data_IF_315547293403
#
_entry.id   IF_315547293403
#
_cell.length_a   1.000
_cell.length_b   1.000
_cell.length_c   1.000
_cell.angle_alpha   90.00
_cell.angle_beta   90.00
_cell.angle_gamma   90.00
#
_symmetry.space_group_name_H-M   'P 1'
#
loop_
_entity.id
_entity.type
_entity.pdbx_description
1 polymer ?
#
# COMPACT_ATOMS: atom_id res chain seq x y z
N UNK A 1 -22.60 -15.53 16.32
CA UNK A 1 -22.95 -15.62 14.93
C UNK A 1 -22.10 -15.83 13.51
N UNK A 2 -21.23 -14.95 13.91
CA UNK A 2 -19.76 -14.85 13.10
C UNK A 2 -19.24 -16.17 13.17
N UNK A 3 -18.80 -16.75 13.95
CA UNK A 3 -18.24 -18.27 14.27
C UNK A 3 -19.23 -19.31 13.64
N UNK A 4 -20.64 -18.64 13.90
CA UNK A 4 -21.44 -19.76 12.99
C UNK A 4 -21.61 -19.62 11.66
N UNK A 5 -21.54 -18.10 10.95
CA UNK A 5 -21.59 -18.09 9.60
C UNK A 5 -20.26 -18.85 8.67
N UNK A 6 -19.08 -18.59 9.40
CA UNK A 6 -18.03 -19.22 9.00
C UNK A 6 -18.27 -20.74 9.05
N UNK A 7 -18.58 -21.01 10.65
CA UNK A 7 -18.55 -22.81 10.55
C UNK A 7 -20.10 -23.12 9.39
N UNK A 8 -20.53 -22.43 9.27
CA UNK A 8 -21.79 -22.79 8.68
C UNK A 8 -20.98 -22.80 7.15
N UNK A 9 -20.53 -21.25 6.31
CA UNK A 9 -19.71 -21.41 5.05
C UNK A 9 -18.52 -23.51 5.11
N UNK A 10 -17.51 -23.48 6.50
CA UNK A 10 -16.99 -24.33 6.31
C UNK A 10 -18.10 -25.39 6.07
N UNK A 11 -18.74 -25.84 6.95
CA UNK A 11 -19.88 -26.79 6.53
C UNK A 11 -20.90 -27.05 5.12
N UNK A 12 -20.86 -26.01 4.77
CA UNK A 12 -21.33 -26.39 3.44
C UNK A 12 -20.57 -26.91 2.09
N UNK A 13 -19.20 -26.97 2.44
CA UNK A 13 -18.80 -28.19 1.45
C UNK A 13 -17.52 -29.13 2.26
N UNK A 14 -18.24 -30.14 2.28
CA UNK A 14 -17.65 -31.39 2.34
C UNK A 14 -16.17 -31.60 1.96
N UNK A 15 -14.74 -31.29 2.74
CA UNK A 15 -14.00 -31.74 2.41
C UNK A 15 -13.60 -33.21 1.84
N UNK A 16 -14.11 -34.13 1.10
CA UNK A 16 -13.73 -35.25 0.82
C UNK A 16 -12.70 -35.18 -0.34
N UNK A 17 -11.63 -35.70 0.43
CA UNK A 17 -9.84 -35.67 0.01
C UNK A 17 -9.83 -37.34 -0.64
N UNK A 18 -9.91 -37.40 -1.37
CA UNK A 18 -9.37 -38.78 -2.09
C UNK A 18 -8.22 -38.28 -2.12
N UNK A 19 -7.17 -38.91 -1.13
CA UNK A 19 -5.82 -38.90 -1.00
C UNK A 19 -5.16 -39.98 -2.07
N UNK A 20 -4.23 -39.34 -3.08
CA UNK A 20 -2.90 -40.16 -3.95
C UNK A 20 -1.91 -39.87 -3.66
N UNK A 21 -0.74 -40.80 -4.34
CA UNK A 21 0.70 -40.59 -3.86
C UNK A 21 1.16 -39.43 -3.98
N UNK A 22 0.72 -38.44 -4.49
CA UNK A 22 1.23 -37.20 -5.00
C UNK A 22 1.05 -36.07 -3.97
N UNK A 23 0.00 -36.24 -3.24
CA UNK A 23 -0.41 -35.44 -2.42
C UNK A 23 0.40 -35.37 -0.91
N UNK A 24 0.83 -36.21 -0.77
CA UNK A 24 2.20 -36.23 0.29
C UNK A 24 2.91 -35.42 0.24
N UNK A 25 3.68 -35.25 -1.13
CA UNK A 25 4.93 -34.48 -1.73
C UNK A 25 4.07 -32.98 -1.70
N UNK A 26 2.84 -32.68 -2.01
CA UNK A 26 2.02 -31.19 -1.63
C UNK A 26 1.78 -30.67 -0.15
N UNK A 27 1.17 -31.49 0.77
CA UNK A 27 0.55 -31.47 1.86
C UNK A 27 2.45 -31.01 2.46
N UNK A 28 3.11 -32.42 2.10
CA UNK A 28 4.86 -31.76 3.10
C UNK A 28 5.06 -30.66 3.11
N UNK A 29 5.67 -30.36 1.14
CA UNK A 29 6.02 -29.10 0.83
C UNK A 29 4.80 -27.63 1.31
N UNK A 30 3.46 -27.72 1.49
CA UNK A 30 2.74 -26.48 2.04
C UNK A 30 3.09 -26.51 3.97
N UNK A 31 2.48 -27.86 4.47
CA UNK A 31 3.33 -27.84 5.86
C UNK A 31 4.40 -27.14 6.12
N UNK A 32 5.75 -27.48 5.54
CA UNK A 32 6.68 -27.03 5.70
C UNK A 32 7.15 -25.83 4.98
N UNK A 33 6.83 -25.43 3.87
CA UNK A 33 6.98 -23.69 3.39
C UNK A 33 6.07 -23.27 4.04
N UNK A 34 4.60 -23.20 4.76
CA UNK A 34 3.05 -22.37 5.29
C UNK A 34 3.80 -21.57 5.98
N UNK A 35 4.47 -21.67 6.94
CA UNK A 35 5.17 -21.07 8.34
C UNK A 35 6.20 -19.76 7.44
N UNK A 36 6.72 -20.23 6.34
CA UNK A 36 7.56 -19.65 5.25
C UNK A 36 6.70 -18.71 4.88
N UNK A 37 6.19 -18.88 4.32
CA UNK A 37 4.80 -17.59 3.57
C UNK A 37 4.40 -17.08 4.14
N UNK A 38 3.76 -17.55 5.08
CA UNK A 38 3.44 -16.60 5.94
C UNK A 38 3.72 -15.55 6.52
N UNK A 39 4.70 -16.30 6.90
CA UNK A 39 6.44 -14.82 7.72
C UNK A 39 6.60 -13.87 6.72
N UNK A 40 7.38 -14.66 5.78
CA UNK A 40 7.76 -13.47 4.47
C UNK A 40 6.55 -13.15 3.48
N UNK A 41 4.89 -12.94 4.11
CA UNK A 41 3.98 -12.73 3.61
C UNK A 41 3.46 -11.30 4.19
N UNK A 42 3.71 -11.83 6.01
CA UNK A 42 3.20 -10.55 6.57
C UNK A 42 3.69 -9.34 6.21
N UNK A 43 5.18 -9.43 6.39
CA UNK A 43 6.03 -8.18 6.09
C UNK A 43 6.07 -7.05 4.82
N UNK A 44 5.95 -7.98 3.97
CA UNK A 44 5.84 -7.55 2.36
C UNK A 44 4.44 -7.44 2.08
N UNK A 45 3.33 -7.78 2.61
CA UNK A 45 1.68 -7.04 3.14
C UNK A 45 1.43 -5.96 3.02
N UNK A 46 1.89 -5.94 4.57
CA UNK A 46 1.85 -4.63 5.37
C UNK A 46 2.93 -3.36 4.84
N UNK A 47 4.52 -3.64 4.45
CA UNK A 47 4.91 -2.46 3.96
C UNK A 47 4.41 -2.32 2.06
N UNK A 48 3.44 -3.32 1.76
CA UNK A 48 2.62 -2.67 0.53
C UNK A 48 1.44 -1.71 0.59
N UNK A 49 0.82 -2.44 1.82
CA UNK A 49 -0.56 -1.94 2.15
C UNK A 49 -0.02 -0.12 2.94
N UNK A 50 1.33 -0.45 3.33
CA UNK A 50 1.09 0.99 3.99
C UNK A 50 1.94 2.11 2.83
N UNK A 51 2.20 1.70 1.88
CA UNK A 51 2.75 2.57 0.54
C UNK A 51 1.83 2.58 -0.32
N UNK A 52 0.79 1.44 -0.25
CA UNK A 52 -0.61 2.14 -1.31
C UNK A 52 -1.02 3.65 -1.04
N UNK A 53 -1.24 3.74 -2.58
CA UNK A 53 -1.93 5.71 -2.24
C UNK A 53 -3.08 5.27 -3.77
N UNK A 54 -2.92 4.41 -4.52
CA UNK A 54 -4.00 4.14 -5.81
C UNK A 54 -4.70 3.06 -5.46
N UNK A 55 -5.89 3.10 -6.20
CA UNK A 55 -6.88 1.96 -6.38
C UNK A 55 -6.36 0.58 -7.46
N UNK A 56 -5.40 1.25 -8.05
CA UNK A 56 -4.70 0.34 -9.08
C UNK A 56 -3.69 -0.61 -8.26
N UNK A 57 -3.09 0.22 -7.05
CA UNK A 57 -1.95 -0.81 -6.39
C UNK A 57 -2.98 -1.61 -5.63
N UNK A 58 -4.24 -1.40 -5.25
CA UNK A 58 -4.75 -2.32 -4.78
C UNK A 58 -5.39 -3.63 -5.50
N UNK A 59 -5.77 -3.70 -6.77
CA UNK A 59 -5.51 -4.46 -7.55
C UNK A 59 -4.56 -5.07 -8.16
N UNK A 60 -3.44 -4.34 -7.86
CA UNK A 60 -2.24 -5.11 -8.42
C UNK A 60 -1.70 -6.29 -6.54
N UNK A 61 -2.42 -5.53 -5.85
CA UNK A 61 -2.26 -6.25 -4.50
C UNK A 61 -3.18 -7.68 -4.64
N UNK A 62 -4.45 -7.83 -5.41
CA UNK A 62 -5.46 -8.77 -5.51
C UNK A 62 -4.55 -9.87 -6.93
N UNK A 63 -3.74 -9.51 -7.21
CA UNK A 63 -3.30 -10.17 -8.45
C UNK A 63 -2.28 -11.19 -7.80
N UNK A 64 -2.65 -12.52 -7.46
CA UNK A 64 -1.71 -13.48 -6.95
C UNK A 64 -1.04 -13.15 -5.81
N UNK A 65 -1.99 -13.27 -5.13
CA UNK A 65 -1.99 -12.32 -3.37
C UNK A 65 -1.08 -13.17 -2.88
N UNK A 66 -0.59 -12.48 -1.90
CA UNK A 66 0.11 -13.14 -0.76
C UNK A 66 0.12 -12.17 0.67
N UNK A 67 0.08 -13.18 1.25
CA UNK A 67 -0.07 -12.45 2.84
C UNK A 67 -1.93 -12.17 3.09
N UNK A 68 -2.83 -12.86 2.19
CA UNK A 68 -3.98 -12.71 2.50
C UNK A 68 -5.06 -12.08 3.66
N UNK A 69 -4.57 -13.50 4.73
CA UNK A 69 -5.10 -13.15 6.25
C UNK A 69 -4.35 -11.23 6.81
N UNK A 70 -3.02 -11.41 6.10
CA UNK A 70 -2.43 -10.02 6.79
C UNK A 70 -3.27 -8.85 6.26
N UNK A 71 -3.92 -8.71 4.86
CA UNK A 71 -4.84 -7.96 4.27
C UNK A 71 -6.21 -7.99 5.23
N UNK A 72 -6.84 -9.09 5.17
CA UNK A 72 -7.79 -9.30 6.56
C UNK A 72 -7.83 -8.52 7.55
N UNK A 73 -6.50 -9.14 8.41
CA UNK A 73 -6.50 -8.19 9.99
C UNK A 73 -6.01 -6.97 9.54
N UNK A 74 -5.58 -6.42 8.77
CA UNK A 74 -5.02 -5.29 8.83
C UNK A 74 -6.12 -4.19 8.20
N UNK A 75 -7.19 -5.05 7.45
CA UNK A 75 -8.07 -4.08 7.31
C UNK A 75 -9.42 -3.76 8.24
N UNK A 76 -9.35 -4.94 8.83
CA UNK A 76 -10.03 -5.16 10.38
C UNK A 76 -9.59 -4.04 11.44
N UNK A 77 -8.04 -4.15 11.87
CA UNK A 77 -7.50 -3.13 12.37
C UNK A 77 -7.38 -1.63 11.75
N UNK A 78 -7.89 -1.35 10.65
CA UNK A 78 -8.14 -0.19 10.44
C UNK A 78 -9.57 0.31 10.59
N UNK A 79 -10.17 -0.47 9.86
CA UNK A 79 -11.92 -0.02 9.71
C UNK A 79 -13.02 -1.49 10.23
N UNK A 80 -12.24 -1.89 10.81
CA UNK A 80 -12.97 -3.05 11.79
C UNK A 80 -14.01 -2.71 13.21
N UNK A 81 -15.29 -3.37 13.17
CA UNK A 81 -16.34 -3.01 14.45
C UNK A 81 -15.29 -3.37 15.71
N UNK A 82 -15.45 -2.66 16.91
CA UNK A 82 -15.07 -3.01 18.36
C UNK A 82 -14.92 -4.97 18.39
N UNK A 83 -16.21 -5.20 17.98
CA UNK A 83 -16.06 -6.74 18.35
C UNK A 83 -15.14 -7.43 17.30
N UNK A 84 -15.23 -7.27 15.77
CA UNK A 84 -14.04 -8.06 15.04
C UNK A 84 -12.54 -7.49 15.33
N UNK A 85 -12.15 -6.37 15.65
CA UNK A 85 -11.30 -5.93 16.45
C UNK A 85 -10.50 -6.79 17.78
N UNK A 86 -11.45 -7.34 18.24
CA UNK A 86 -11.63 -8.37 19.13
C UNK A 86 -10.96 -9.66 19.20
N UNK A 87 -11.75 -9.98 18.11
CA UNK A 87 -11.77 -11.50 17.79
C UNK A 87 -9.89 -11.60 17.05
N UNK A 88 -9.77 -10.83 16.49
CA UNK A 88 -7.65 -10.63 16.27
C UNK A 88 -6.81 -10.30 17.62
N UNK A 89 -7.71 -10.07 18.56
CA UNK A 89 -7.05 -9.94 19.97
C UNK A 89 -6.47 -8.55 19.61
N UNK A 90 -7.15 -7.16 18.77
CA UNK A 90 -6.66 -5.72 18.72
C UNK A 90 -7.50 -5.08 19.62
N UNK A 91 -8.67 -5.13 19.89
CA UNK A 91 -9.83 -4.40 20.86
C UNK A 91 -9.16 -3.12 21.45
N UNK A 92 -8.33 -3.11 21.87
CA UNK A 92 -7.74 -1.82 22.92
C UNK A 92 -5.98 -1.29 21.87
N UNK A 93 -6.18 -1.27 20.28
CA UNK A 93 -5.00 -1.21 19.93
C UNK A 93 -5.04 0.36 19.36
N UNK A 94 -4.20 1.57 20.04
CA UNK A 94 -4.17 2.98 19.81
C UNK A 94 -4.44 3.01 18.08
N UNK A 95 -4.93 3.92 17.76
CA UNK A 95 -5.31 4.53 16.36
C UNK A 95 -3.92 4.67 15.71
N UNK A 96 -2.86 5.37 16.13
CA UNK A 96 -1.82 5.73 15.94
C UNK A 96 -0.83 4.67 15.57
N UNK A 97 -0.78 3.53 16.27
CA UNK A 97 -0.15 2.11 15.96
C UNK A 97 -0.37 1.50 14.97
N UNK A 98 -1.58 1.64 14.35
CA UNK A 98 -2.54 1.16 12.90
C UNK A 98 -2.31 2.27 12.06
N UNK A 99 -2.15 3.38 11.90
CA UNK A 99 -2.09 4.21 11.10
C UNK A 99 -0.59 4.07 11.34
N UNK A 100 0.57 4.19 11.96
CA UNK A 100 1.86 3.95 11.35
C UNK A 100 2.41 2.86 11.39
N UNK A 101 1.72 1.62 10.94
CA UNK A 101 2.18 0.46 10.12
C UNK A 101 1.33 0.27 8.94
N UNK A 102 0.37 0.32 8.66
CA UNK A 102 -0.50 -0.19 7.90
C UNK A 102 -1.12 1.26 6.87
N UNK A 103 -0.51 2.65 7.06
CA UNK A 103 -1.36 3.85 6.15
C UNK A 103 -0.37 4.44 5.82
N UNK A 104 -0.47 5.06 4.45
CA UNK A 104 0.55 6.27 4.12
C UNK A 104 0.81 7.57 4.81
N UNK A 105 -0.42 7.59 5.61
CA UNK A 105 -0.78 8.81 6.15
C UNK A 105 0.11 9.57 6.93
N UNK A 106 0.00 10.81 7.38
CA UNK A 106 0.84 11.20 8.78
C UNK A 106 -0.46 12.12 9.53
N UNK A 107 -0.51 12.27 10.99
CA UNK A 107 -0.93 13.18 11.19
C UNK A 107 0.03 13.79 12.66
N UNK A 108 -1.33 14.28 13.67
CA UNK A 108 -0.59 14.53 15.25
C UNK A 108 0.08 13.60 15.86
N UNK A 109 -0.22 12.26 15.64
CA UNK A 109 0.23 11.11 16.69
C UNK A 109 1.24 10.45 15.64
N UNK A 110 1.37 10.39 14.14
CA UNK A 110 2.37 9.87 13.94
C UNK A 110 2.73 10.76 12.53
N UNK A 111 4.13 10.57 12.68
CA UNK A 111 5.37 11.26 12.05
C UNK A 111 6.18 10.61 10.85
N UNK A 112 7.16 10.99 10.65
CA UNK A 112 8.73 10.60 9.23
C UNK A 112 9.84 11.71 10.29
N UNK A 113 10.60 10.68 10.13
CA UNK A 113 11.81 10.87 10.92
C UNK A 113 13.01 9.82 10.40
N UNK A 114 13.91 10.84 10.13
CA UNK A 114 15.61 10.27 9.77
C UNK A 114 16.14 9.81 11.14
N UNK A 115 16.75 8.68 11.30
CA UNK A 115 17.41 8.11 12.63
C UNK A 115 19.04 8.35 12.16
N UNK A 116 19.60 8.80 11.31
CA UNK A 116 20.79 8.84 10.63
C UNK A 116 21.15 7.69 9.44
N UNK A 117 20.10 7.04 9.21
CA UNK A 117 20.56 5.54 8.08
C UNK A 117 19.29 5.69 7.35
N UNK A 118 18.51 6.21 7.47
CA UNK A 118 17.23 5.76 7.04
C UNK A 118 15.80 7.10 7.53
N UNK A 119 14.50 6.61 7.01
CA UNK A 119 13.43 6.97 7.04
C UNK A 119 12.65 6.48 7.79
N UNK A 120 12.28 6.62 8.89
CA UNK A 120 11.45 5.92 10.21
C UNK A 120 10.45 6.31 10.37
N UNK A 121 8.83 5.82 10.33
CA UNK A 121 7.54 6.30 11.07
C UNK A 121 7.83 6.48 12.39
N UNK A 122 7.26 6.97 13.17
CA UNK A 122 7.19 7.59 14.57
C UNK A 122 5.96 7.78 15.28
N UNK A 123 5.85 7.05 16.19
CA UNK A 123 4.67 7.65 17.20
C UNK A 123 4.74 8.64 18.14
N UNK A 124 4.59 9.83 17.54
CA UNK A 124 4.37 11.30 18.50
C UNK A 124 4.47 12.55 17.63
N UNK A 125 4.44 13.48 17.89
CA UNK A 125 4.42 14.87 17.13
C UNK A 125 6.05 15.45 17.27
N UNK A 126 7.02 15.72 16.13
CA UNK A 126 8.14 16.10 16.21
C UNK A 126 8.02 17.57 15.55
N UNK A 127 9.16 18.26 15.91
CA UNK A 127 9.77 19.26 15.25
C UNK A 127 10.06 19.32 14.17
N UNK A 128 9.48 19.38 13.03
CA UNK A 128 9.80 19.43 11.65
C UNK A 128 9.35 20.46 11.05
N UNK A 129 10.13 21.52 10.59
CA UNK A 129 9.90 22.67 9.71
C UNK A 129 9.76 22.08 8.08
N UNK A 130 8.61 21.98 7.75
CA UNK A 130 8.49 22.22 6.11
C UNK A 130 8.93 23.34 5.72
N UNK A 131 9.92 23.64 4.77
CA UNK A 131 10.28 25.13 4.11
C UNK A 131 10.23 24.56 2.45
N UNK A 132 9.83 25.33 1.51
CA UNK A 132 9.60 25.88 0.03
C UNK A 132 9.87 27.17 0.15
N UNK A 133 11.48 26.70 -1.22
CA UNK A 133 11.89 28.03 -1.81
C UNK A 133 12.05 27.29 -2.89
N UNK A 134 11.65 28.82 -4.03
CA UNK A 134 12.09 28.48 -5.46
C UNK A 134 13.11 28.78 -5.74
N UNK A 135 14.19 28.41 -6.42
CA UNK A 135 15.19 28.71 -7.52
C UNK A 135 14.75 29.74 -8.69
N UNK A 136 15.25 30.70 -8.39
CA UNK A 136 15.15 31.82 -9.78
C UNK A 136 16.06 31.40 -10.90
N UNK A 137 17.27 30.70 -10.12
CA UNK A 137 17.88 29.87 -11.89
C UNK A 137 16.97 28.51 -12.85
N UNK A 138 15.88 28.48 -12.43
CA UNK A 138 15.71 27.65 -12.92
C UNK A 138 14.33 27.90 -14.33
N UNK A 139 14.48 29.10 -14.72
CA UNK A 139 14.07 29.74 -15.26
C UNK A 139 14.15 29.36 -17.01
N UNK A 140 14.12 28.28 -17.72
CA UNK A 140 13.86 28.46 -19.04
C UNK A 140 13.27 30.03 -19.95
N UNK A 141 13.95 30.91 -19.45
CA UNK A 141 13.12 31.90 -21.12
C UNK A 141 14.13 31.83 -21.81
N UNK A 142 14.31 32.56 -22.98
CA UNK A 142 15.27 32.40 -24.33
C UNK A 142 15.56 33.61 -24.19
N UNK A 143 17.11 33.45 -24.12
CA UNK A 143 18.37 34.50 -24.12
C UNK A 143 17.98 35.72 -24.81
N UNK A 144 17.24 36.80 -24.82
CA UNK A 144 17.02 38.05 -24.88
C UNK A 144 16.76 38.99 -24.32
N UNK A 145 17.18 39.50 -22.86
CA UNK A 145 16.85 40.90 -22.82
C UNK A 145 18.44 41.41 -21.84
N UNK A 146 19.25 42.12 -22.61
CA UNK A 146 19.62 43.04 -21.79
C UNK A 146 19.20 43.47 -20.98
N UNK A 147 19.80 43.69 -19.43
CA UNK A 147 19.56 44.71 -18.87
C UNK A 147 20.40 44.87 -17.95
N UNK A 148 20.62 45.85 -17.20
CA UNK A 148 21.84 45.95 -15.94
C UNK A 148 21.16 45.75 -14.45
N UNK A 149 21.89 46.01 -13.23
CA UNK A 149 22.28 45.95 -11.92
C UNK A 149 21.59 44.63 -11.21
N UNK A 150 21.94 44.53 -10.54
CA UNK A 150 22.40 43.51 -9.20
C UNK A 150 20.85 43.30 -8.28
N UNK A 151 20.15 42.92 -9.37
CA UNK A 151 19.05 42.21 -8.95
C UNK A 151 18.83 41.39 -7.27
N UNK A 152 18.71 42.01 -6.42
CA UNK A 152 18.63 41.50 -5.18
C UNK A 152 17.90 40.02 -5.30
N UNK A 153 18.93 38.78 -5.57
CA UNK A 153 18.22 37.61 -5.20
C UNK A 153 17.48 36.94 -4.49
N UNK A 154 16.67 37.55 -3.43
CA UNK A 154 15.89 37.27 -2.90
C UNK A 154 15.47 35.89 -3.07
N UNK A 155 15.95 35.22 -2.42
CA UNK A 155 15.40 33.80 -2.32
C UNK A 155 14.12 33.28 -1.09
N UNK A 156 12.94 33.66 -1.63
CA UNK A 156 11.47 33.49 -0.52
C UNK A 156 11.57 32.28 -0.37
N UNK A 157 11.69 32.10 1.07
CA UNK A 157 11.28 30.43 2.01
C UNK A 157 9.94 30.98 2.11
N UNK A 158 9.09 29.99 1.83
CA UNK A 158 7.55 29.43 1.73
C UNK A 158 7.34 28.33 3.01
N UNK A 159 6.58 28.73 3.92
CA UNK A 159 5.75 27.41 4.30
C UNK A 159 4.58 26.74 3.14
N UNK A 160 4.00 25.54 3.75
CA UNK A 160 2.84 25.55 2.41
C UNK A 160 1.85 26.03 2.29
N UNK A 161 1.27 26.87 3.63
CA UNK A 161 0.14 27.85 4.07
C UNK A 161 0.53 29.33 3.23
N UNK A 162 1.66 29.57 3.79
CA UNK A 162 2.25 30.85 2.90
C UNK A 162 2.36 30.82 1.56
N UNK A 163 2.87 29.58 0.91
CA UNK A 163 2.71 29.17 -0.31
C UNK A 163 1.76 29.40 -1.26
N UNK A 164 0.33 28.78 -0.12
CA UNK A 164 -0.83 29.15 -0.84
C UNK A 164 -1.10 30.36 -0.94
N UNK A 165 -1.08 30.67 0.33
CA UNK A 165 -1.42 32.41 -0.05
C UNK A 165 -1.16 32.70 -0.84
N UNK A 166 -0.11 32.99 -0.95
CA UNK A 166 0.54 33.35 -2.19
C UNK A 166 0.66 32.90 -3.82
N UNK A 167 -0.65 32.19 -3.90
CA UNK A 167 -0.82 31.51 -4.81
C UNK A 167 0.49 30.93 -5.73
N UNK A 168 1.30 30.35 -5.22
CA UNK A 168 2.62 29.47 -5.20
C UNK A 168 2.22 28.07 -5.60
N UNK A 169 1.69 27.60 -5.18
CA UNK A 169 0.62 26.39 -4.82
C UNK A 169 -0.78 26.04 -5.21
N UNK A 170 -1.49 25.27 -6.29
CA UNK A 170 -2.43 24.88 -6.16
C UNK A 170 -2.67 23.36 -6.16
N UNK A 171 -3.69 23.28 -5.39
CA UNK A 171 -4.33 21.93 -4.97
C UNK A 171 -5.39 21.27 -6.18
N UNK A 172 -4.97 19.93 -6.99
CA UNK A 172 -4.93 19.50 -8.04
C UNK A 172 -6.06 18.53 -7.80
N UNK A 173 -5.44 17.60 -6.51
CA UNK A 173 -6.41 16.21 -6.43
C UNK A 173 -6.57 16.43 -5.04
N UNK A 174 -7.75 15.95 -4.67
CA UNK A 174 -7.96 15.47 -3.13
C UNK A 174 -9.31 16.40 -2.88
N UNK A 175 -9.73 15.68 -1.81
CA UNK A 175 -11.06 16.21 -0.93
C UNK A 175 -11.16 17.33 -0.49
N UNK A 176 -10.26 18.76 -0.47
CA UNK A 176 -10.20 20.04 -0.30
C UNK A 176 -10.29 20.56 -1.50
N UNK A 177 -10.22 20.46 -2.42
CA UNK A 177 -10.77 20.85 -3.65
C UNK A 177 -12.28 21.29 -3.94
N UNK A 178 -13.18 20.51 -3.17
CA UNK A 178 -14.76 21.02 -2.88
C UNK A 178 -15.09 21.72 -1.66
N UNK A 179 -13.94 21.83 -0.87
CA UNK A 179 -14.37 22.83 0.66
C UNK A 179 -12.89 23.81 -0.02
N UNK A 180 -13.04 25.03 -0.73
CA UNK A 180 -12.13 26.09 -0.61
C UNK A 180 -12.27 26.87 0.34
N UNK A 181 -13.07 26.74 1.78
CA UNK A 181 -13.24 28.14 2.43
C UNK A 181 -12.77 27.39 3.71
N UNK A 182 -12.26 26.17 4.04
CA UNK A 182 -11.83 25.52 5.51
C UNK A 182 -10.80 24.76 5.24
N UNK A 183 -9.45 25.62 4.77
CA UNK A 183 -8.17 25.22 5.14
C UNK A 183 -7.33 25.85 6.00
N UNK A 184 -7.68 25.60 7.37
CA UNK A 184 -7.12 25.67 8.04
C UNK A 184 -6.50 24.61 9.23
N UNK A 185 -4.83 24.24 9.59
CA UNK A 185 -4.27 23.76 9.83
C UNK A 185 -3.15 22.59 9.35
N UNK A 186 -3.29 22.63 7.74
CA UNK A 186 -2.44 22.33 6.84
C UNK A 186 -0.94 22.82 7.53
N UNK A 187 -0.83 23.33 8.02
CA UNK A 187 0.81 23.51 8.44
C UNK A 187 0.74 22.87 9.79
N UNK A 188 0.36 22.96 10.75
CA UNK A 188 0.79 21.99 12.35
C UNK A 188 0.77 20.74 12.21
N UNK A 189 0.79 19.91 10.83
CA UNK A 189 0.57 18.63 10.42
C UNK A 189 1.60 18.10 10.28
N UNK A 190 2.33 16.81 10.77
CA UNK A 190 4.00 16.62 10.35
C UNK A 190 4.03 16.50 8.62
N UNK A 191 5.17 17.40 7.61
CA UNK A 191 4.81 16.38 6.45
C UNK A 191 5.07 15.35 6.26
N UNK A 192 4.76 14.56 4.90
CA UNK A 192 4.98 13.24 4.61
C UNK A 192 6.64 13.58 3.63
N UNK A 193 7.68 13.10 4.03
CA UNK A 193 8.97 13.20 3.80
C UNK A 193 8.89 12.27 2.61
N UNK A 194 8.88 10.74 2.68
CA UNK A 194 8.76 9.50 2.16
C UNK A 194 8.45 9.59 1.10
N UNK A 195 6.77 10.02 1.15
CA UNK A 195 6.12 10.88 0.16
C UNK A 195 6.66 11.22 -1.23
N UNK A 196 7.64 12.75 -0.62
CA UNK A 196 7.90 13.66 -1.28
C UNK A 196 9.36 12.93 -1.92
N UNK A 197 9.85 12.47 -0.96
CA UNK A 197 11.71 12.51 -1.42
C UNK A 197 11.61 11.16 -2.76
N UNK A 198 11.03 10.31 -2.04
CA UNK A 198 11.09 8.94 -3.14
C UNK A 198 10.11 9.40 -4.84
N UNK A 199 9.64 10.20 -5.01
CA UNK A 199 8.78 10.30 -6.26
C UNK A 199 7.78 10.41 -6.66
N UNK A 200 6.80 9.99 -5.30
CA UNK A 200 5.48 9.98 -5.01
C UNK A 200 4.88 8.53 -5.76
N UNK A 201 4.06 8.22 -6.16
CA UNK A 201 3.41 7.14 -7.02
C UNK A 201 4.75 6.72 -7.89
N UNK A 202 4.26 5.34 -7.61
CA UNK A 202 5.33 4.49 -8.88
C UNK A 202 4.59 5.01 -10.63
N UNK A 203 5.26 5.15 -11.75
CA UNK A 203 5.24 5.44 -13.24
C UNK A 203 3.85 4.65 -13.35
N UNK A 204 2.55 5.34 -13.93
CA UNK A 204 1.21 4.78 -14.38
C UNK A 204 1.95 3.69 -15.28
N UNK A 205 2.44 3.71 -16.11
CA UNK A 205 3.27 2.74 -16.77
C UNK A 205 3.45 1.54 -16.50
N UNK A 206 5.00 1.91 -15.68
CA UNK A 206 5.21 0.84 -14.82
C UNK A 206 4.26 0.21 -14.07
N UNK A 207 3.44 0.90 -13.01
CA UNK A 207 2.23 0.07 -12.72
C UNK A 207 1.36 -0.78 -13.71
N UNK A 208 0.98 -0.26 -14.87
CA UNK A 208 -0.01 -0.82 -15.74
C UNK A 208 0.95 -1.73 -15.82
N UNK A 209 2.09 -2.23 -16.62
CA UNK A 209 2.99 -3.70 -17.29
C UNK A 209 2.68 -4.62 -15.74
N UNK A 210 3.13 -4.23 -14.54
CA UNK A 210 2.86 -4.83 -13.71
C UNK A 210 1.21 -5.74 -13.41
N UNK A 211 0.29 -4.50 -13.63
CA UNK A 211 -0.76 -5.29 -13.52
C UNK A 211 -1.29 -6.50 -14.38
N UNK A 212 -0.69 -5.74 -15.72
CA UNK A 212 -0.70 -6.70 -17.21
C UNK A 212 -0.01 -7.66 -16.37
N UNK A 213 1.15 -8.29 -16.03
CA UNK A 213 1.59 -9.50 -15.79
C UNK A 213 1.22 -10.10 -14.41
N UNK A 214 0.49 -9.37 -13.74
CA UNK A 214 -0.26 -10.00 -12.63
C UNK A 214 -1.68 -11.02 -13.02
N UNK A 215 -1.98 -10.01 -14.34
CA UNK A 215 -3.32 -10.67 -14.67
C UNK A 215 -2.97 -12.38 -15.21
N UNK A 216 -2.36 -12.01 -16.14
CA UNK A 216 -1.57 -13.42 -17.22
C UNK A 216 -0.99 -13.76 -16.20
N UNK A 217 0.00 -13.66 -14.99
CA UNK A 217 0.24 -14.77 -14.17
C UNK A 217 -1.13 -15.66 -13.17
N UNK A 218 -2.14 -14.65 -13.08
CA UNK A 218 -3.71 -15.31 -12.20
C UNK A 218 -4.09 -16.19 -13.68
N UNK A 219 -3.95 -15.92 -14.67
CA UNK A 219 -4.60 -16.27 -15.45
C UNK A 219 -4.50 -17.54 -16.11
N UNK A 220 -3.11 -17.64 -16.19
CA UNK A 220 -2.08 -18.77 -16.52
C UNK A 220 -1.81 -19.77 -15.79
N UNK A 221 -2.46 -19.48 -14.08
CA UNK A 221 -2.54 -20.64 -13.37
C UNK A 221 -4.08 -21.31 -13.80
N UNK A 222 -5.23 -20.02 -13.94
CA UNK A 222 -6.46 -20.83 -14.10
C UNK A 222 -6.11 -21.48 -15.42
N UNK A 223 -5.46 -21.08 -16.13
CA UNK A 223 -6.11 -21.89 -17.81
C UNK A 223 -5.21 -23.70 -17.12
N UNK A 224 -4.17 -23.71 -16.53
CA UNK A 224 -3.28 -24.27 -16.24
C UNK A 224 -4.26 -25.57 -15.35
N UNK A 225 -4.35 -24.95 -14.72
CA UNK A 225 -5.74 -25.86 -13.53
C UNK A 225 -7.05 -26.33 -14.27
N UNK A 226 -7.30 -25.80 -15.35
CA UNK A 226 -8.53 -26.51 -15.85
C UNK A 226 -7.99 -27.21 -16.79
N UNK A 227 -6.84 -26.94 -17.95
CA UNK A 227 -5.74 -28.13 -18.48
C UNK A 227 -5.68 -29.40 -17.66
N UNK A 228 -5.58 -29.07 -16.20
CA UNK A 228 -5.05 -30.57 -15.25
C UNK A 228 -6.71 -31.77 -15.55
N UNK A 229 -7.76 -30.71 -15.36
CA UNK A 229 -9.01 -31.30 -15.26
C UNK A 229 -9.75 -31.98 -16.52
N UNK A 230 -9.69 -31.34 -17.33
CA UNK A 230 -10.31 -31.45 -18.65
C UNK A 230 -9.67 -32.05 -19.76
N UNK A 231 -8.46 -32.11 -19.38
CA UNK A 231 -7.46 -32.84 -20.04
C UNK A 231 -6.46 -33.85 -19.56
N UNK A 232 -7.14 -34.97 -18.57
CA UNK A 232 -6.49 -35.81 -18.26
C UNK A 232 -5.27 -36.97 -19.11
N UNK A 233 -3.96 -36.15 -18.89
CA UNK A 233 -3.37 -37.05 -19.81
C UNK A 233 -2.77 -38.12 -18.47
N UNK A 234 -2.65 -39.08 -19.20
CA UNK A 234 -2.04 -40.52 -18.25
C UNK A 234 -0.46 -40.30 -17.50
N UNK A 235 -0.23 -39.29 -17.82
CA UNK A 235 1.24 -39.02 -17.14
C UNK A 235 0.99 -38.88 -15.81
N UNK A 236 -0.21 -38.73 -14.99
CA UNK A 236 -0.26 -38.06 -13.46
C UNK A 236 -1.10 -38.73 -12.71
N UNK A 237 -1.78 -39.93 -12.99
CA UNK A 237 -2.62 -40.89 -12.63
C UNK A 237 -4.03 -40.73 -11.46
N UNK A 238 -4.17 -39.10 -11.52
CA UNK A 238 -5.22 -39.07 -10.86
C UNK A 238 -6.50 -38.04 -11.16
N UNK A 239 -7.59 -39.04 -11.39
CA UNK A 239 -8.80 -38.16 -11.71
C UNK A 239 -9.53 -37.40 -11.09
N UNK A 240 -9.18 -36.16 -10.93
CA UNK A 240 -9.65 -35.04 -10.02
C UNK A 240 -11.74 -35.08 -10.20
N UNK A 241 -12.06 -34.86 -9.45
CA UNK A 241 -13.42 -34.24 -9.65
C UNK A 241 -14.04 -33.47 -10.36
N UNK A 242 -14.33 -33.90 -11.06
CA UNK A 242 -15.18 -32.56 -12.51
C UNK A 242 -16.00 -31.32 -11.93
N UNK A 243 -16.12 -31.31 -10.38
CA UNK A 243 -16.71 -30.16 -9.58
C UNK A 243 -14.86 -29.22 -9.20
N UNK A 244 -14.28 -29.73 -8.95
CA UNK A 244 -13.00 -29.26 -8.41
C UNK A 244 -12.28 -27.72 -9.51
N UNK A 245 -12.31 -27.94 -10.37
CA UNK A 245 -11.99 -26.49 -11.32
C UNK A 245 -12.95 -25.70 -11.02
N UNK A 246 -14.18 -26.06 -11.37
CA UNK A 246 -15.32 -24.57 -11.26
C UNK A 246 -15.12 -24.24 -9.89
N UNK A 247 -14.88 -25.06 -8.49
CA UNK A 247 -14.90 -24.55 -6.94
C UNK A 247 -13.81 -23.33 -7.10
N UNK A 248 -12.45 -24.20 -7.87
CA UNK A 248 -10.77 -23.65 -7.52
C UNK A 248 -11.08 -22.00 -8.45
N UNK A 249 -11.64 -22.13 -9.66
CA UNK A 249 -11.92 -21.06 -10.23
C UNK A 249 -12.55 -19.64 -9.44
N UNK A 250 -13.75 -20.14 -8.55
CA UNK A 250 -14.87 -18.99 -8.04
C UNK A 250 -14.31 -18.71 -6.97
N UNK A 251 -13.01 -19.59 -6.05
CA UNK A 251 -12.56 -19.16 -4.97
C UNK A 251 -11.24 -18.21 -5.18
N UNK A 252 -10.49 -18.64 -6.38
CA UNK A 252 -9.67 -17.52 -6.55
C UNK A 252 -9.88 -16.51 -6.62
N UNK A 253 -11.26 -15.79 -7.39
CA UNK A 253 -11.78 -14.42 -8.18
C UNK A 253 -12.38 -13.89 -6.60
N UNK A 254 -13.34 -14.91 -5.76
CA UNK A 254 -13.59 -14.75 -4.38
C UNK A 254 -12.20 -14.26 -3.23
N UNK A 255 -11.41 -14.81 -3.35
CA UNK A 255 -9.99 -14.48 -2.78
C UNK A 255 -9.78 -13.16 -3.45
N UNK A 256 -9.24 -12.92 -4.71
CA UNK A 256 -9.19 -11.60 -5.05
C UNK A 256 -9.84 -10.64 -4.79
N UNK A 257 -11.04 -10.71 -4.62
CA UNK A 257 -12.07 -9.15 -5.11
C UNK A 257 -12.37 -9.12 -3.47
N UNK A 258 -11.63 -10.18 -2.82
CA UNK A 258 -12.15 -9.85 -1.24
C UNK A 258 -10.67 -9.34 -0.72
N UNK A 259 -9.28 -10.02 -0.99
CA UNK A 259 -8.30 -8.85 -0.61
C UNK A 259 -7.78 -7.79 -1.92
N UNK A 260 -8.73 -7.37 -2.80
CA UNK A 260 -8.63 -6.13 -3.40
C UNK A 260 -9.80 -5.45 -2.57
N UNK A 261 -10.93 -5.75 -1.60
CA UNK A 261 -11.83 -4.96 -1.05
C UNK A 261 -10.81 -4.44 0.32
N UNK A 262 -10.12 -5.46 1.11
CA UNK A 262 -9.06 -5.00 1.85
C UNK A 262 -8.44 -4.13 1.86
N UNK A 263 -7.30 -4.37 0.86
CA UNK A 263 -6.30 -2.80 0.48
C UNK A 263 -7.15 -1.83 0.14
N UNK A 264 -8.32 -1.71 -0.53
CA UNK A 264 -9.09 -0.48 -1.09
C UNK A 264 -9.67 0.32 0.24
N UNK A 265 -10.30 -0.48 1.89
CA UNK A 265 -10.74 0.36 2.61
C UNK A 265 -9.11 0.47 3.60
N UNK A 266 -7.97 0.12 3.18
CA UNK A 266 -6.97 0.35 3.64
C UNK A 266 -6.42 2.28 3.17
N UNK A 267 -6.26 1.90 1.88
CA UNK A 267 -6.66 3.12 0.90
C UNK A 267 -7.75 3.71 1.29
N UNK A 268 -8.44 4.09 1.42
CA UNK A 268 -10.04 4.51 1.58
C UNK A 268 -9.61 5.30 3.00
N UNK A 269 -9.07 4.72 3.94
CA UNK A 269 -8.70 5.51 5.17
C UNK A 269 -7.97 6.37 5.12
N UNK A 270 -7.42 6.74 3.78
CA UNK A 270 -6.17 7.97 3.94
C UNK A 270 -6.41 8.75 2.96
N UNK A 271 -6.69 9.75 2.99
CA UNK A 271 -6.93 10.64 2.19
C UNK A 271 -5.62 11.57 1.51
N UNK A 272 -5.43 11.72 0.29
CA UNK A 272 -4.37 12.16 -0.45
C UNK A 272 -4.88 13.75 -1.17
N UNK A 273 -3.62 14.62 -1.01
CA UNK A 273 -3.30 15.84 -1.66
C UNK A 273 -2.61 16.23 -2.44
N UNK A 274 -2.74 16.52 -3.29
CA UNK A 274 -1.72 16.81 -4.56
C UNK A 274 -1.89 18.34 -4.38
N UNK A 275 -0.81 18.93 -4.06
CA UNK A 275 -0.33 20.18 -4.44
C UNK A 275 0.64 20.66 -5.84
N UNK A 276 0.05 21.27 -6.68
CA UNK A 276 1.54 21.61 -8.01
C UNK A 276 1.55 22.89 -7.78
N UNK A 277 2.55 23.41 -8.17
CA UNK A 277 3.31 24.51 -8.49
C UNK A 277 2.69 25.61 -9.41
N UNK A 278 2.24 26.46 -9.28
CA UNK A 278 1.02 27.40 -10.25
C UNK A 278 1.62 27.33 -11.42
N UNK A 279 0.92 27.49 -12.47
CA UNK A 279 1.15 27.23 -13.80
C UNK A 279 1.01 28.90 -14.42
N UNK A 280 1.25 30.05 -13.65
CA UNK A 280 1.88 31.40 -13.68
C UNK A 280 3.38 31.69 -13.67
N UNK A 281 3.89 30.10 -12.96
CA UNK A 281 5.47 30.25 -12.47
C UNK A 281 6.26 28.94 -13.11
N UNK A 282 6.37 28.65 -13.92
CA UNK A 282 7.22 27.32 -14.58
C UNK A 282 8.17 27.26 -13.77
N UNK A 283 8.66 27.29 -12.48
CA UNK A 283 9.28 27.65 -11.53
C UNK A 283 9.24 26.17 -10.88
N UNK A 284 10.54 25.78 -10.82
CA UNK A 284 10.34 24.17 -10.03
C UNK A 284 10.67 24.74 -8.33
N UNK A 285 9.46 23.81 -7.97
CA UNK A 285 10.07 23.98 -6.08
C UNK A 285 10.88 22.98 -5.54
N UNK A 286 11.54 23.77 -4.60
CA UNK A 286 12.62 22.84 -3.76
C UNK A 286 11.90 22.85 -2.61
N UNK A 287 11.94 21.40 -1.79
CA UNK A 287 11.39 20.93 -0.39
C UNK A 287 12.51 20.94 0.48
N UNK A 288 12.42 21.79 1.77
CA UNK A 288 13.93 21.00 2.56
C UNK A 288 12.94 21.37 4.03
N UNK A 289 13.23 20.06 4.42
CA UNK A 289 12.86 19.75 5.79
C UNK A 289 13.97 19.51 6.63
N UNK A 290 13.25 20.64 7.69
CA UNK A 290 14.29 20.80 9.28
C UNK A 290 13.58 19.70 9.97
N UNK A 291 14.55 18.87 10.87
CA UNK A 291 14.03 18.06 11.57
C UNK A 291 14.72 18.77 12.66
N UNK A 292 14.41 19.09 13.75
CA UNK A 292 15.16 19.11 15.22
C UNK A 292 15.27 17.83 16.32
N UNK A 293 16.53 17.88 16.47
CA UNK A 293 17.01 16.68 17.19
C UNK A 293 15.75 16.39 18.56
N UNK A 294 15.13 15.46 19.09
CA UNK A 294 14.64 14.96 20.04
C UNK A 294 14.41 13.69 20.27
N UNK A 295 14.05 13.34 21.27
CA UNK A 295 13.76 12.07 21.72
C UNK A 295 11.85 11.87 21.62
N UNK A 296 11.84 10.84 20.94
CA UNK A 296 10.75 10.17 20.41
C UNK A 296 10.33 9.45 21.02
N UNK A 297 9.61 8.62 21.79
CA UNK A 297 9.14 7.29 22.55
C UNK A 297 10.51 6.45 23.01
N UNK A 298 11.24 5.68 22.74
CA UNK A 298 12.24 5.14 22.81
C UNK A 298 13.32 5.59 21.99
N UNK A 299 13.77 6.07 21.20
CA UNK A 299 14.44 6.58 20.04
C UNK A 299 14.89 8.12 20.33
N UNK A 300 16.33 8.31 20.25
CA UNK A 300 16.83 9.82 20.33
C UNK A 300 17.17 9.98 19.00
N UNK A 301 16.68 10.90 18.33
CA UNK A 301 16.62 11.59 17.00
C UNK A 301 17.83 12.95 17.01
N UNK A 302 18.50 12.89 16.14
CA UNK A 302 19.59 13.76 16.07
C UNK A 302 18.76 15.35 15.10
N UNK A 303 19.42 16.46 15.43
CA UNK A 303 19.19 17.65 14.42
C UNK A 303 19.48 17.06 12.52
N UNK A 304 18.90 16.92 11.61
CA UNK A 304 19.33 17.36 10.08
C UNK A 304 18.46 18.09 9.46
N UNK A 305 18.74 18.67 8.46
CA UNK A 305 18.62 19.04 7.28
C UNK A 305 18.21 17.96 6.15
N UNK A 306 17.16 17.61 6.27
CA UNK A 306 16.77 16.76 4.80
C UNK A 306 16.42 17.68 3.49
N UNK A 307 16.89 17.48 2.47
CA UNK A 307 16.59 18.04 1.09
C UNK A 307 16.36 17.23 -0.10
N UNK A 308 14.92 17.62 -0.50
CA UNK A 308 14.50 16.70 -1.79
C UNK A 308 15.58 17.03 -2.90
N UNK A 309 15.92 15.43 -3.23
CA UNK A 309 16.86 15.23 -4.55
C UNK A 309 16.49 16.13 -5.70
N UNK A 310 14.81 16.12 -6.08
CA UNK A 310 14.37 16.93 -7.04
C UNK A 310 14.09 18.26 -7.17
N UNK A 311 14.43 18.64 -7.91
CA UNK A 311 13.58 20.16 -8.60
C UNK A 311 11.95 19.33 -8.61
N UNK A 312 11.00 20.17 -7.80
CA UNK A 312 9.59 19.74 -8.18
C UNK A 312 8.53 20.08 -8.47
N UNK A 313 7.47 20.02 -9.35
CA UNK A 313 6.43 20.68 -9.43
C UNK A 313 5.19 20.18 -8.54
N UNK A 314 5.55 18.97 -7.96
CA UNK A 314 4.35 18.70 -7.23
C UNK A 314 4.93 18.32 -5.82
N UNK A 315 4.05 18.93 -4.76
CA UNK A 315 4.05 18.22 -3.54
C UNK A 315 2.80 17.55 -2.93
N UNK A 316 2.87 16.46 -2.58
CA UNK A 316 1.95 15.52 -2.10
C UNK A 316 2.43 15.24 0.14
N UNK A 317 0.70 15.49 0.14
CA UNK A 317 0.19 15.47 1.51
C UNK A 317 -0.75 13.91 1.47
N UNK A 318 -0.46 13.33 2.71
CA UNK A 318 -1.36 12.21 3.03
C UNK A 318 -1.66 12.17 4.41
N UNK A 319 -3.16 11.97 4.68
CA UNK A 319 -3.48 12.41 5.89
C UNK A 319 -5.01 11.17 6.13
N UNK A 320 -4.78 11.06 7.51
CA UNK A 320 -6.02 10.08 8.41
C UNK A 320 -7.55 10.89 7.51
N UNK A 321 -8.16 10.02 6.70
CA UNK A 321 -9.25 9.75 6.47
C UNK A 321 -10.50 10.23 8.02
N UNK A 322 -11.78 11.44 7.76
CA UNK A 322 -12.72 11.01 8.77
C UNK A 322 -13.24 10.10 8.90
N UNK A 323 -14.08 10.04 10.13
CA UNK A 323 -13.98 8.90 11.14
C UNK A 323 -14.48 7.76 10.38
N UNK A 324 -14.42 6.34 10.83
CA UNK A 324 -14.59 5.54 10.38
C UNK A 324 -15.91 5.03 9.89
N UNK A 325 -16.87 5.60 8.92
CA UNK A 325 -18.24 5.17 8.83
C UNK A 325 -19.09 3.64 8.79
N UNK A 326 -20.41 3.57 9.22
CA UNK A 326 -20.63 2.40 9.56
C UNK A 326 -20.64 1.31 8.25
N UNK A 327 -20.64 2.31 7.32
CA UNK A 327 -20.14 1.51 5.67
C UNK A 327 -19.00 0.71 5.47
N UNK A 328 -17.71 2.10 5.82
CA UNK A 328 -16.79 0.81 6.03
C UNK A 328 -16.61 -0.11 6.80
N UNK A 329 -16.84 0.05 8.03
CA UNK A 329 -17.04 -1.08 9.09
C UNK A 329 -18.10 -2.38 8.44
N UNK A 330 -19.11 -2.06 7.59
CA UNK A 330 -19.68 -3.17 7.28
C UNK A 330 -18.94 -3.61 5.55
N UNK A 331 -18.71 -2.85 5.14
CA UNK A 331 -17.79 -3.50 3.47
C UNK A 331 -16.65 -3.93 4.50
N UNK A 332 -15.76 -3.97 5.28
CA UNK A 332 -14.98 -4.52 6.24
C UNK A 332 -15.18 -5.95 6.30
N UNK A 333 -16.80 -6.00 7.17
CA UNK A 333 -17.32 -7.45 7.53
C UNK A 333 -17.36 -8.10 6.31
N UNK A 334 -18.10 -7.63 5.16
CA UNK A 334 -18.41 -8.61 3.51
C UNK A 334 -16.90 -9.07 3.55
N UNK A 335 -15.86 -7.72 3.41
CA UNK A 335 -14.66 -8.03 2.80
C UNK A 335 -13.64 -9.27 3.15
N UNK A 336 -14.00 -9.77 4.89
CA UNK A 336 -13.66 -10.21 5.66
C UNK A 336 -14.03 -11.95 5.67
N UNK A 337 -15.44 -11.76 5.27
CA UNK A 337 -16.43 -13.25 5.10
C UNK A 337 -16.49 -13.89 4.10
N UNK A 338 -16.06 -12.77 2.70
CA UNK A 338 -16.03 -13.28 1.16
C UNK A 338 -14.47 -13.79 0.85
N UNK A 339 -13.34 -13.54 1.67
CA UNK A 339 -11.78 -13.67 1.56
C UNK A 339 -11.79 -14.67 2.56
N UNK A 340 -12.09 -14.89 4.07
CA UNK A 340 -12.04 -16.14 4.64
C UNK A 340 -13.06 -17.40 4.01
N UNK A 341 -14.11 -16.90 3.26
CA UNK A 341 -14.83 -18.06 2.79
C UNK A 341 -14.43 -18.65 1.32
N UNK A 342 -13.91 -17.65 0.48
CA UNK A 342 -13.33 -18.04 -0.51
C UNK A 342 -12.02 -19.05 -0.22
N UNK A 343 -11.32 -18.40 1.28
CA UNK A 343 -10.04 -19.26 0.78
C UNK A 343 -10.13 -20.72 0.87
N UNK A 344 -11.33 -21.97 1.52
CA UNK A 344 -11.39 -22.93 1.54
C UNK A 344 -11.82 -23.40 0.15
N UNK A 345 -11.97 -23.03 -1.01
CA UNK A 345 -12.59 -23.23 -1.82
C UNK A 345 -11.18 -22.71 -2.53
N UNK A 346 -10.90 -21.76 -2.61
CA UNK A 346 -8.82 -21.50 -3.54
C UNK A 346 -8.41 -22.63 -3.44
N UNK A 347 -8.01 -23.70 -1.96
CA UNK A 347 -7.61 -24.64 -1.76
C UNK A 347 -7.67 -25.82 -2.47
N UNK A 348 -8.86 -26.05 -3.16
CA UNK A 348 -9.36 -26.86 -3.92
C UNK A 348 -8.78 -28.08 -4.46
N UNK A 349 -8.03 -27.43 -6.05
CA UNK A 349 -7.71 -28.12 -7.22
C UNK A 349 -6.58 -28.61 -6.13
N UNK A 350 -5.52 -27.63 -5.68
CA UNK A 350 -4.09 -27.19 -5.24
C UNK A 350 -3.90 -28.58 -4.19
N UNK A 351 -4.91 -28.82 -3.05
CA UNK A 351 -4.96 -30.46 -3.03
C UNK A 351 -5.18 -31.59 -3.03
N UNK A 352 -5.44 -31.76 -4.24
CA UNK A 352 -5.66 -32.71 -5.44
C UNK A 352 -4.48 -33.07 -6.46
N UNK A 353 -4.00 -31.91 -6.63
CA UNK A 353 -2.51 -32.03 -7.29
C UNK A 353 -1.47 -31.04 -6.79
N UNK A 354 -0.22 -31.60 -6.97
CA UNK A 354 1.00 -31.24 -6.60
C UNK A 354 1.26 -29.70 -7.32
N UNK A 355 1.34 -30.18 -8.47
CA UNK A 355 1.38 -29.62 -9.63
C UNK A 355 0.92 -27.99 -9.57
N UNK A 356 -0.58 -28.10 -9.75
CA UNK A 356 -1.46 -26.97 -9.82
C UNK A 356 -1.02 -25.90 -8.45
N UNK A 357 -0.49 -27.15 -7.07
CA UNK A 357 -0.11 -25.88 -5.65
C UNK A 357 1.64 -25.69 -6.28
N UNK A 358 2.56 -25.89 -6.98
CA UNK A 358 3.55 -25.61 -7.31
C UNK A 358 3.54 -24.04 -8.13
N UNK A 359 2.57 -24.24 -9.13
CA UNK A 359 2.09 -23.27 -10.95
C UNK A 359 1.82 -22.59 -9.65
N UNK A 360 0.73 -22.23 -8.77
CA UNK A 360 0.80 -21.21 -7.88
C UNK A 360 1.35 -20.94 -7.33
N UNK A 361 2.33 -21.33 -6.11
CA UNK A 361 3.77 -20.89 -5.58
C UNK A 361 4.46 -20.06 -6.81
N UNK A 362 4.61 -20.70 -7.85
CA UNK A 362 5.74 -19.94 -8.67
C UNK A 362 4.64 -18.41 -9.50
N UNK A 363 3.54 -18.41 -9.48
CA UNK A 363 2.95 -16.81 -9.90
C UNK A 363 2.65 -16.40 -8.81
N UNK A 364 2.68 -16.46 -7.23
CA UNK A 364 3.00 -15.81 -5.93
C UNK A 364 4.30 -15.14 -5.96
N UNK A 365 5.10 -16.05 -6.18
CA UNK A 365 7.00 -16.03 -6.58
C UNK A 365 6.93 -14.55 -7.44
N UNK A 366 7.09 -14.97 -8.34
CA UNK A 366 7.02 -13.91 -9.47
C UNK A 366 6.55 -12.40 -9.30
N UNK A 367 4.92 -12.88 -8.77
CA UNK A 367 4.30 -11.31 -8.02
C UNK A 367 4.42 -10.98 -6.82
N UNK A 368 5.33 -11.57 -6.35
CA UNK A 368 5.89 -10.71 -4.89
C UNK A 368 7.38 -9.94 -5.27
N UNK A 369 7.41 -10.49 -6.27
CA UNK A 369 9.37 -10.00 -7.05
C UNK A 369 8.61 -8.32 -8.10
N UNK A 370 7.79 -8.76 -8.40
CA UNK A 370 7.47 -7.54 -9.65
C UNK A 370 6.94 -6.52 -8.58
N UNK A 371 6.09 -6.74 -7.43
CA UNK A 371 5.68 -5.61 -6.70
C UNK A 371 7.14 -5.45 -6.07
N UNK A 372 8.07 -5.93 -5.56
CA UNK A 372 8.88 -5.57 -5.41
C UNK A 372 10.02 -4.39 -5.70
N UNK A 373 9.87 -4.74 -7.22
CA UNK A 373 10.48 -4.19 -7.99
C UNK A 373 9.73 -2.87 -8.76
N UNK A 374 8.73 -2.80 -8.93
CA UNK A 374 7.67 -1.54 -8.62
C UNK A 374 7.75 -0.80 -7.31
N UNK A 375 8.87 -1.11 -6.45
CA UNK A 375 8.42 0.00 -5.04
C UNK A 375 10.12 0.15 -4.45
N UNK A 376 11.34 -0.37 -5.31
CA UNK A 376 12.62 -0.48 -5.20
C UNK A 376 12.62 1.20 -5.12
N UNK A 377 11.88 2.30 -6.01
CA UNK A 377 11.87 3.69 -5.70
C UNK A 377 12.15 3.68 -4.12
N UNK A 378 11.90 3.55 -3.65
CA UNK A 378 11.00 3.94 -1.91
C UNK A 378 12.72 3.93 -1.43
N UNK A 379 13.21 3.00 -1.76
CA UNK A 379 15.07 2.92 -1.34
C UNK A 379 15.75 4.21 -1.54
N UNK A 380 15.09 5.26 -2.36
CA UNK A 380 15.98 6.33 -2.38
C UNK A 380 15.81 7.13 -1.28
N UNK A 381 17.54 7.61 -0.71
CA UNK A 381 18.04 8.37 -0.08
C UNK A 381 17.75 9.92 -0.02
N UNK A 382 17.26 10.45 0.54
CA UNK A 382 17.67 12.05 0.51
C UNK A 382 18.82 12.63 0.66
N UNK A 383 19.00 13.79 0.53
CA UNK A 383 20.30 14.15 0.30
C UNK A 383 20.15 14.60 1.71
N UNK A 384 20.67 14.60 2.83
CA UNK A 384 20.83 14.69 4.15
C UNK A 384 22.10 15.02 4.79
N UNK A 385 21.87 16.85 5.35
CA UNK A 385 23.20 16.91 6.27
C UNK A 385 22.79 17.30 7.74
N UNK A 386 23.48 16.85 8.79
CA UNK A 386 23.89 17.23 9.96
C UNK A 386 23.49 18.72 10.58
N UNK A 387 22.58 19.24 11.48
CA UNK A 387 22.98 20.25 11.57
C UNK A 387 23.30 19.99 13.39
#
# INVERSE_FOLDING_TARGET
>A
MFVLLTAALFWIFPCGILATDGDDFANNLFTDLGPLLTLFGERVAIQYLSHSTSWLECVLFACAPLGILTAVVSAIRVSGSRWLKAVIGRAREPAAMVELELMSSTSSDVCELWNGVGMVRVVGSPSIAQLIYQDPSSSAQPENSVSNESADRRVYVDTLKTAQERNLVRLISGPGIRNSTKHADVSELPPNIVLNVTGGTVRGWELILALIVGLLAQSAVLIYDGWLVYWPNTILDVTPASNAYPLTAMGTVGVAVGTFLCAHIIEASTEEEVWDASLTTKQSLQIVWIQRGRVVGDQAFGSFAIFDPRFRRQIRTSRKASETTKVKQFTTLCATVLTVGSNALFHRLRSMHWSASIAQLLATGLMMTVRALVYRRISMMPKVQSL
#
